data_IF_657851322048
#
_entry.id   IF_657851322048
#
_cell.length_a   1.000
_cell.length_b   1.000
_cell.length_c   1.000
_cell.angle_alpha   90.00
_cell.angle_beta   90.00
_cell.angle_gamma   90.00
#
_symmetry.space_group_name_H-M   'P 1'
#
loop_
_entity.id
_entity.type
_entity.pdbx_description
1 polymer ?
#
# COMPACT_ATOMS: atom_id res chain seq x y z
N UNK A 1 -107.52 46.01 14.38
CA UNK A 1 -106.53 45.86 16.22
C UNK A 1 -105.27 45.37 15.67
N UNK A 2 -103.94 46.17 15.92
CA UNK A 2 -102.89 45.45 15.44
C UNK A 2 -102.51 44.04 16.96
N UNK A 3 -101.53 43.57 16.32
CA UNK A 3 -99.59 44.18 16.19
C UNK A 3 -99.48 42.59 15.67
N UNK A 4 -97.76 42.90 14.75
CA UNK A 4 -97.54 42.01 14.27
C UNK A 4 -96.26 41.29 14.88
N UNK A 5 -95.73 40.64 13.86
CA UNK A 5 -94.80 40.09 13.94
C UNK A 5 -94.29 38.46 13.45
N UNK A 6 -93.10 38.21 12.38
CA UNK A 6 -92.41 37.13 12.60
C UNK A 6 -92.17 35.99 12.31
N UNK A 7 -91.69 35.71 10.52
CA UNK A 7 -90.85 34.39 9.68
C UNK A 7 -91.22 33.18 10.60
N UNK A 8 -90.89 31.96 9.78
CA UNK A 8 -89.73 31.69 8.91
C UNK A 8 -90.49 30.84 7.69
N UNK A 9 -89.25 30.23 6.58
CA UNK A 9 -89.40 28.74 6.17
C UNK A 9 -89.36 28.95 4.69
N UNK A 10 -88.62 28.70 4.30
CA UNK A 10 -87.99 27.81 3.16
C UNK A 10 -88.46 27.08 1.52
N UNK A 11 -88.09 27.03 0.52
CA UNK A 11 -88.36 25.96 -0.45
C UNK A 11 -89.31 25.97 -1.29
N UNK A 12 -89.16 25.47 -2.58
CA UNK A 12 -88.33 24.77 -3.99
C UNK A 12 -87.81 24.66 -4.93
N UNK A 13 -86.66 23.61 -5.08
CA UNK A 13 -86.87 22.92 -6.19
C UNK A 13 -87.08 23.91 -7.62
N UNK A 14 -86.82 23.32 -9.06
CA UNK A 14 -85.69 22.49 -9.69
C UNK A 14 -85.64 22.88 -10.97
N UNK A 15 -84.52 22.70 -11.65
CA UNK A 15 -84.26 22.09 -13.56
C UNK A 15 -83.10 22.12 -13.63
N UNK A 16 -82.06 20.68 -14.35
CA UNK A 16 -81.55 20.56 -15.19
C UNK A 16 -81.67 21.53 -16.85
N UNK A 17 -80.63 21.46 -17.30
CA UNK A 17 -79.25 20.39 -17.53
C UNK A 17 -78.16 20.98 -19.09
N UNK A 18 -76.89 20.08 -18.81
CA UNK A 18 -75.88 19.86 -19.91
C UNK A 18 -74.80 20.81 -20.22
N UNK A 19 -73.42 21.06 -20.76
CA UNK A 19 -72.99 20.02 -21.20
C UNK A 19 -71.74 19.90 -20.19
N UNK A 20 -70.90 18.77 -20.93
CA UNK A 20 -69.72 17.72 -20.97
C UNK A 20 -68.46 19.12 -20.69
N UNK A 21 -67.33 19.18 -20.35
CA UNK A 21 -66.17 19.70 -20.59
C UNK A 21 -65.00 18.91 -19.86
N UNK A 22 -63.99 18.21 -20.62
CA UNK A 22 -62.73 17.66 -20.44
C UNK A 22 -62.12 18.43 -19.63
N UNK A 23 -61.78 17.11 -18.37
CA UNK A 23 -60.39 17.79 -17.20
C UNK A 23 -58.91 16.58 -17.94
N UNK A 24 -58.56 17.30 -19.00
CA UNK A 24 -57.09 16.63 -19.60
C UNK A 24 -56.25 17.86 -18.92
N UNK A 25 -56.13 17.54 -17.74
CA UNK A 25 -54.70 18.40 -16.98
C UNK A 25 -53.73 17.98 -17.92
N UNK A 26 -52.69 18.67 -19.04
CA UNK A 26 -51.85 18.73 -19.18
C UNK A 26 -50.46 19.00 -17.93
N UNK A 27 -50.09 18.07 -17.59
CA UNK A 27 -49.13 18.01 -16.41
C UNK A 27 -48.11 18.01 -16.83
N UNK A 28 -47.22 19.66 -16.71
CA UNK A 28 -46.23 20.05 -17.37
C UNK A 28 -44.99 19.30 -17.19
N UNK A 29 -44.39 18.90 -18.02
CA UNK A 29 -42.93 18.00 -18.16
C UNK A 29 -42.49 18.16 -16.93
N UNK A 30 -41.96 19.54 -16.31
CA UNK A 30 -41.84 20.14 -15.28
C UNK A 30 -41.93 19.54 -13.97
N UNK A 31 -43.27 19.79 -13.79
CA UNK A 31 -44.28 19.00 -12.65
C UNK A 31 -43.84 17.20 -12.71
N UNK A 32 -44.01 16.69 -13.71
CA UNK A 32 -43.53 15.35 -13.96
C UNK A 32 -42.16 15.08 -12.99
N UNK A 33 -41.21 15.86 -13.58
CA UNK A 33 -39.74 16.34 -13.09
C UNK A 33 -39.64 16.08 -11.87
N UNK A 34 -40.71 17.56 -11.51
CA UNK A 34 -40.16 17.39 -9.70
C UNK A 34 -40.93 16.41 -8.97
N UNK A 35 -41.95 15.49 -9.47
CA UNK A 35 -42.22 14.70 -8.74
C UNK A 35 -41.60 13.25 -8.53
N UNK A 36 -40.88 13.05 -9.85
CA UNK A 36 -40.03 11.92 -9.90
C UNK A 36 -38.90 12.55 -8.81
N UNK A 37 -38.38 13.58 -8.98
CA UNK A 37 -36.74 14.12 -7.82
C UNK A 37 -37.43 14.17 -6.65
N UNK A 38 -38.75 14.28 -5.96
CA UNK A 38 -39.10 13.91 -4.86
C UNK A 38 -39.06 12.79 -4.96
N UNK A 39 -39.75 11.66 -5.80
CA UNK A 39 -39.75 10.66 -5.40
C UNK A 39 -38.19 9.70 -4.89
N UNK A 40 -37.66 10.41 -6.28
CA UNK A 40 -35.92 10.02 -5.97
C UNK A 40 -34.98 10.32 -4.41
N UNK A 41 -35.91 11.18 -3.31
CA UNK A 41 -35.37 11.37 -2.52
C UNK A 41 -35.90 10.88 -1.30
N UNK A 42 -37.21 10.51 -1.70
CA UNK A 42 -37.61 9.89 -0.71
C UNK A 42 -38.14 8.20 -0.79
N UNK A 43 -37.26 7.67 -1.88
CA UNK A 43 -36.83 6.15 -1.17
C UNK A 43 -35.47 6.56 -1.14
N UNK A 44 -35.63 6.13 0.33
CA UNK A 44 -34.04 5.53 1.38
C UNK A 44 -34.04 4.31 0.25
N UNK A 45 -32.67 4.02 0.03
CA UNK A 45 -32.20 3.35 -1.16
C UNK A 45 -31.43 2.58 0.05
N UNK A 46 -32.21 1.69 0.97
CA UNK A 46 -31.47 0.86 1.83
C UNK A 46 -30.09 0.17 0.73
N UNK A 47 -29.19 1.13 0.15
CA UNK A 47 -27.86 0.19 0.15
C UNK A 47 -27.33 -0.32 1.34
N UNK A 48 -27.97 -2.02 1.15
CA UNK A 48 -27.40 -3.34 2.27
C UNK A 48 -25.86 -2.57 2.17
N UNK A 49 -25.38 -1.80 3.25
CA UNK A 49 -23.74 -1.70 3.63
C UNK A 49 -23.04 -2.74 3.57
N UNK A 50 -22.58 -3.53 2.66
CA UNK A 50 -21.78 -4.81 2.87
C UNK A 50 -20.76 -4.52 3.41
N UNK A 51 -20.49 -5.02 4.83
CA UNK A 51 -19.18 -4.71 6.07
C UNK A 51 -18.11 -5.29 5.40
N UNK A 52 -17.11 -5.01 5.90
CA UNK A 52 -15.77 -5.48 5.58
C UNK A 52 -15.03 -6.53 7.00
N UNK A 53 -14.95 -7.60 6.89
CA UNK A 53 -14.43 -8.53 7.75
C UNK A 53 -13.06 -9.13 7.11
N UNK A 54 -11.55 -8.71 8.29
CA UNK A 54 -10.87 -8.90 7.95
C UNK A 54 -10.09 -10.34 8.92
N UNK A 55 -9.34 -11.51 8.53
CA UNK A 55 -8.80 -12.17 9.25
C UNK A 55 -6.98 -12.55 8.71
N UNK A 56 -6.22 -13.08 9.42
CA UNK A 56 -5.65 -13.89 9.13
C UNK A 56 -5.67 -15.37 8.62
N UNK A 57 -4.82 -15.53 7.61
CA UNK A 57 -4.64 -16.64 7.53
C UNK A 57 -4.62 -17.58 8.53
N UNK A 58 -5.04 -19.14 8.46
CA UNK A 58 -5.34 -19.92 9.35
C UNK A 58 -5.55 -19.25 10.75
N UNK A 59 -6.40 -18.03 11.01
CA UNK A 59 -6.84 -18.17 12.55
C UNK A 59 -8.26 -17.92 12.27
N UNK A 60 -9.40 -18.29 13.09
CA UNK A 60 -10.21 -17.81 13.08
C UNK A 60 -11.23 -16.35 12.55
N UNK A 61 -11.98 -16.64 11.21
CA UNK A 61 -12.69 -15.04 11.26
C UNK A 61 -14.04 -15.26 11.95
N UNK A 62 -14.64 -13.95 12.12
CA UNK A 62 -15.50 -13.39 12.85
C UNK A 62 -16.60 -12.79 11.84
N UNK A 63 -17.72 -13.26 11.72
CA UNK A 63 -18.33 -12.58 10.63
C UNK A 63 -20.03 -12.48 11.34
N UNK A 64 -19.68 -11.19 11.68
CA UNK A 64 -21.17 -10.69 12.44
C UNK A 64 -22.57 -10.17 11.45
N UNK A 65 -23.86 -10.89 12.24
CA UNK A 65 -24.95 -10.96 11.46
C UNK A 65 -25.29 -9.27 11.45
N UNK A 66 -25.20 -8.56 12.78
CA UNK A 66 -25.53 -7.37 12.75
C UNK A 66 -26.68 -7.39 13.15
N UNK A 67 -27.41 -8.57 13.57
CA UNK A 67 -29.05 -8.72 14.25
C UNK A 67 -28.99 -8.06 15.12
N UNK A 68 -30.43 -6.87 15.29
CA UNK A 68 -30.46 -5.85 16.28
C UNK A 68 -31.48 -6.68 17.64
N UNK A 69 -32.13 -7.76 17.33
CA UNK A 69 -33.11 -8.41 18.02
C UNK A 69 -34.03 -7.41 18.98
N UNK A 70 -34.51 -6.32 19.04
CA UNK A 70 -35.18 -5.46 19.57
C UNK A 70 -35.65 -6.05 20.87
N UNK A 71 -36.50 -7.23 20.19
CA UNK A 71 -37.69 -8.01 21.26
C UNK A 71 -37.34 -8.78 22.17
N UNK A 72 -35.99 -9.00 22.14
CA UNK A 72 -35.17 -10.29 22.74
C UNK A 72 -35.59 -11.45 22.58
N UNK A 73 -35.81 -12.00 21.51
CA UNK A 73 -36.91 -13.29 21.04
C UNK A 73 -36.09 -14.33 21.40
N UNK A 74 -36.58 -15.26 21.88
CA UNK A 74 -35.79 -16.37 22.11
C UNK A 74 -35.15 -16.80 20.82
N UNK A 75 -33.99 -17.56 20.54
CA UNK A 75 -33.21 -17.85 19.99
C UNK A 75 -33.85 -19.28 18.98
N UNK A 76 -34.58 -20.01 19.57
CA UNK A 76 -35.61 -20.93 19.64
C UNK A 76 -36.36 -20.74 18.15
N UNK A 77 -37.13 -19.35 18.33
CA UNK A 77 -37.99 -19.02 17.32
C UNK A 77 -37.43 -18.70 16.02
N UNK A 78 -35.67 -18.30 15.68
CA UNK A 78 -35.17 -18.00 14.89
C UNK A 78 -34.47 -19.16 13.70
N UNK A 79 -34.21 -19.57 12.77
CA UNK A 79 -33.76 -20.05 11.84
C UNK A 79 -32.58 -19.08 10.99
N UNK A 80 -31.42 -19.58 11.42
CA UNK A 80 -30.50 -18.64 10.40
C UNK A 80 -29.75 -19.18 9.85
N UNK A 81 -29.28 -18.84 8.19
CA UNK A 81 -28.61 -19.00 7.26
C UNK A 81 -27.32 -18.81 7.04
N UNK A 82 -26.71 -18.79 6.85
CA UNK A 82 -25.14 -18.48 6.18
C UNK A 82 -24.99 -19.17 5.12
N UNK A 83 -24.56 -18.26 3.89
CA UNK A 83 -24.24 -18.36 2.35
C UNK A 83 -23.32 -17.44 1.80
N UNK A 84 -22.33 -18.39 1.00
CA UNK A 84 -21.56 -17.85 -0.01
C UNK A 84 -22.11 -18.18 -1.49
N UNK A 85 -22.29 -17.43 -2.08
CA UNK A 85 -23.10 -17.84 -3.17
C UNK A 85 -23.96 -18.83 -2.82
N UNK A 86 -24.16 -20.07 -3.90
CA UNK A 86 -24.73 -21.21 -3.74
C UNK A 86 -24.31 -22.22 -2.58
N UNK A 87 -22.84 -21.50 -1.75
CA UNK A 87 -22.79 -22.65 -1.04
C UNK A 87 -23.11 -22.65 0.39
N UNK A 88 -23.58 -23.58 1.32
CA UNK A 88 -24.22 -23.50 2.40
C UNK A 88 -22.98 -23.46 3.76
N UNK A 89 -23.01 -22.18 4.24
CA UNK A 89 -21.78 -22.39 4.95
C UNK A 89 -21.94 -22.52 6.35
N UNK A 90 -23.01 -22.36 6.91
CA UNK A 90 -23.51 -23.09 8.25
C UNK A 90 -25.21 -22.66 8.56
N UNK A 91 -25.36 -23.59 8.76
CA UNK A 91 -27.48 -23.30 9.39
C UNK A 91 -27.64 -23.67 10.70
N UNK A 92 -28.86 -23.01 11.79
CA UNK A 92 -29.12 -22.93 12.51
C UNK A 92 -30.32 -23.00 12.70
N UNK A 93 -31.63 -24.13 13.09
CA UNK A 93 -32.59 -24.51 13.29
C UNK A 93 -33.04 -24.51 14.51
N UNK A 94 -33.98 -23.43 14.98
CA UNK A 94 -34.53 -23.37 16.10
C UNK A 94 -33.61 -23.54 17.33
N UNK A 95 -32.68 -22.89 17.10
CA UNK A 95 -31.92 -22.74 18.03
C UNK A 95 -30.65 -23.95 18.05
N UNK A 96 -30.52 -25.22 17.37
CA UNK A 96 -29.74 -26.23 16.84
C UNK A 96 -28.99 -25.97 16.01
N UNK A 97 -27.44 -26.04 16.04
CA UNK A 97 -26.86 -26.04 14.45
C UNK A 97 -27.32 -27.76 13.41
N UNK A 98 -27.20 -27.24 12.66
CA UNK A 98 -27.48 -28.45 11.47
C UNK A 98 -26.53 -28.84 10.55
N UNK A 99 -26.26 -29.52 10.34
CA UNK A 99 -24.75 -29.78 9.48
C UNK A 99 -25.02 -30.83 8.08
N UNK A 100 -26.27 -30.94 7.97
CA UNK A 100 -26.46 -32.05 7.22
C UNK A 100 -26.76 -31.23 5.56
N UNK A 101 -26.78 -30.63 5.38
CA UNK A 101 -26.81 -28.99 4.02
C UNK A 101 -25.47 -28.52 4.25
N UNK A 102 -24.41 -28.80 4.96
CA UNK A 102 -23.30 -27.42 4.90
C UNK A 102 -22.11 -28.34 3.47
N UNK A 103 -21.92 -27.18 2.82
CA UNK A 103 -21.09 -27.40 2.00
C UNK A 103 -19.47 -28.60 2.17
N UNK A 104 -19.25 -29.41 1.64
CA UNK A 104 -18.09 -29.86 2.36
C UNK A 104 -17.02 -29.02 2.92
N UNK A 105 -16.53 -27.54 2.51
CA UNK A 105 -15.32 -27.70 2.93
C UNK A 105 -15.25 -26.35 4.28
N UNK A 106 -16.65 -26.49 4.71
CA UNK A 106 -17.25 -25.92 6.41
C UNK A 106 -17.41 -26.85 6.98
N UNK A 107 -17.41 -28.14 6.70
CA UNK A 107 -17.93 -29.31 7.47
C UNK A 107 -17.10 -29.15 8.93
N UNK A 108 -17.46 -29.03 10.14
CA UNK A 108 -16.39 -28.62 11.44
C UNK A 108 -15.16 -27.76 11.33
N UNK A 109 -16.07 -26.55 10.51
CA UNK A 109 -14.87 -25.53 10.25
C UNK A 109 -16.29 -24.28 10.72
N UNK A 110 -16.79 -24.49 10.87
CA UNK A 110 -18.13 -23.25 11.41
C UNK A 110 -18.59 -23.72 12.41
N UNK A 111 -18.96 -22.29 13.37
CA UNK A 111 -19.47 -22.63 14.52
C UNK A 111 -20.40 -20.72 14.93
N UNK A 112 -21.59 -21.36 15.60
CA UNK A 112 -22.65 -20.07 15.53
C UNK A 112 -22.05 -19.65 16.78
N UNK A 113 -22.14 -18.08 17.30
CA UNK A 113 -22.10 -17.79 18.84
C UNK A 113 -23.71 -16.88 18.66
N UNK A 114 -24.83 -17.23 19.42
CA UNK A 114 -25.96 -17.09 18.94
C UNK A 114 -26.21 -15.76 19.88
N UNK A 115 -25.64 -15.78 20.63
CA UNK A 115 -25.87 -14.28 21.91
C UNK A 115 -24.99 -13.08 21.22
N UNK A 116 -24.31 -13.01 19.97
CA UNK A 116 -23.61 -12.20 19.38
C UNK A 116 -24.19 -12.24 17.90
N UNK A 117 -24.70 -13.06 17.49
CA UNK A 117 -25.32 -13.09 15.94
C UNK A 117 -23.78 -13.03 15.11
N UNK A 118 -22.62 -14.36 15.52
CA UNK A 118 -21.64 -14.31 14.62
C UNK A 118 -21.19 -15.35 14.85
N UNK A 119 -21.06 -15.64 12.90
CA UNK A 119 -20.68 -16.95 12.54
C UNK A 119 -18.89 -16.70 12.90
N UNK A 120 -18.23 -17.75 13.34
CA UNK A 120 -16.81 -18.20 13.69
C UNK A 120 -16.62 -19.02 12.61
N UNK A 121 -15.55 -18.93 11.88
CA UNK A 121 -14.99 -19.71 10.96
C UNK A 121 -13.52 -19.93 10.84
N UNK A 122 -13.40 -21.14 11.47
CA UNK A 122 -11.99 -21.41 12.00
C UNK A 122 -11.23 -22.25 10.55
N UNK A 123 -9.89 -21.64 11.08
CA UNK A 123 -8.44 -22.09 10.19
C UNK A 123 -8.79 -21.15 8.80
N UNK A 124 -9.27 -20.00 8.62
CA UNK A 124 -9.67 -19.24 7.59
C UNK A 124 -8.67 -18.54 6.39
N UNK A 125 -8.79 -19.36 5.82
CA UNK A 125 -8.10 -19.55 4.03
C UNK A 125 -8.31 -18.67 2.68
N UNK A 126 -7.47 -18.35 2.17
CA UNK A 126 -7.57 -17.88 0.78
C UNK A 126 -8.79 -17.99 0.15
N UNK A 127 -8.66 -19.19 0.00
CA UNK A 127 -10.30 -19.83 -0.61
C UNK A 127 -11.76 -19.20 -0.34
N UNK A 128 -11.43 -18.71 1.16
CA UNK A 128 -12.62 -18.63 2.12
C UNK A 128 -13.04 -16.69 1.58
N UNK A 129 -12.41 -16.46 1.08
CA UNK A 129 -12.34 -14.92 0.69
C UNK A 129 -13.69 -14.54 -0.29
N UNK A 130 -14.17 -14.10 0.34
CA UNK A 130 -15.71 -13.48 -0.52
C UNK A 130 -16.56 -12.94 0.23
N UNK A 131 -17.93 -12.48 -0.21
CA UNK A 131 -19.16 -12.27 0.10
C UNK A 131 -19.86 -13.06 0.68
N UNK A 132 -20.54 -12.84 2.09
CA UNK A 132 -21.40 -13.78 2.49
C UNK A 132 -22.77 -13.05 3.32
N UNK A 133 -23.62 -13.83 2.94
CA UNK A 133 -25.18 -13.41 3.48
C UNK A 133 -26.08 -14.18 4.50
N UNK A 134 -26.11 -13.39 5.51
CA UNK A 134 -26.72 -13.73 6.98
C UNK A 134 -27.73 -13.93 6.74
N UNK A 135 -29.00 -14.74 6.57
CA UNK A 135 -30.78 -14.52 6.82
C UNK A 135 -31.37 -15.14 7.83
N UNK A 136 -31.92 -14.16 8.51
CA UNK A 136 -32.36 -15.09 9.75
C UNK A 136 -33.90 -14.79 9.83
N UNK A 137 -34.46 -15.75 9.81
CA UNK A 137 -36.45 -16.42 9.53
C UNK A 137 -37.06 -16.59 10.54
N UNK A 138 -37.77 -15.62 10.84
CA UNK A 138 -38.44 -15.96 12.13
C UNK A 138 -40.01 -16.52 12.01
N UNK A 139 -40.54 -17.47 13.30
CA UNK A 139 -41.22 -18.18 12.77
C UNK A 139 -42.54 -18.03 13.99
N UNK A 140 -43.05 -17.08 14.22
CA UNK A 140 -44.03 -16.65 14.89
C UNK A 140 -45.34 -17.39 14.86
N UNK A 141 -45.69 -17.91 14.01
CA UNK A 141 -46.85 -18.69 13.69
C UNK A 141 -46.30 -20.12 12.55
N UNK A 142 -46.97 -21.25 13.24
CA UNK A 142 -46.98 -22.52 12.74
C UNK A 142 -47.04 -22.71 10.91
N UNK A 143 -47.69 -21.43 10.89
CA UNK A 143 -47.91 -21.41 8.63
C UNK A 143 -47.24 -20.86 7.64
N UNK A 144 -46.44 -20.08 8.49
CA UNK A 144 -45.33 -19.29 7.53
C UNK A 144 -44.49 -18.76 8.06
N UNK A 145 -43.25 -19.56 8.10
CA UNK A 145 -41.57 -19.07 8.27
C UNK A 145 -41.66 -17.54 6.88
N UNK A 146 -41.00 -16.70 7.74
CA UNK A 146 -40.69 -14.95 7.13
C UNK A 146 -39.08 -14.39 7.32
N UNK A 147 -38.68 -14.46 6.13
CA UNK A 147 -37.46 -13.05 6.60
C UNK A 147 -37.43 -12.36 7.07
N UNK A 148 -37.13 -11.80 8.00
CA UNK A 148 -37.04 -10.64 9.14
C UNK A 148 -35.90 -9.83 8.98
N UNK A 149 -34.60 -10.38 8.74
CA UNK A 149 -33.65 -9.66 8.86
C UNK A 149 -32.68 -10.62 7.35
N UNK A 150 -31.68 -9.60 6.93
CA UNK A 150 -30.75 -10.25 6.09
C UNK A 150 -29.41 -9.11 5.77
N UNK A 151 -28.22 -9.55 6.39
CA UNK A 151 -26.82 -9.14 5.95
C UNK A 151 -26.09 -9.80 5.13
N UNK A 152 -25.39 -8.85 4.70
CA UNK A 152 -23.67 -8.87 4.38
C UNK A 152 -22.30 -8.46 4.12
N UNK A 153 -21.10 -9.50 4.23
CA UNK A 153 -20.55 -9.25 4.86
C UNK A 153 -18.91 -9.88 3.78
N UNK A 154 -18.46 -8.96 3.71
CA UNK A 154 -16.64 -9.31 2.37
C UNK A 154 -15.78 -9.86 3.62
N UNK A 155 -15.66 -11.15 3.71
CA UNK A 155 -14.35 -11.31 4.37
C UNK A 155 -12.94 -11.20 3.19
N UNK A 156 -11.87 -10.72 4.00
CA UNK A 156 -10.55 -10.31 3.14
C UNK A 156 -9.80 -11.34 4.26
N UNK A 157 -8.35 -11.96 3.76
CA UNK A 157 -7.68 -12.69 4.22
C UNK A 157 -6.49 -12.09 3.65
N UNK A 158 -5.82 -12.18 5.32
CA UNK A 158 -3.67 -11.63 5.17
C UNK A 158 -3.11 -12.20 5.31
N UNK A 159 -1.81 -12.17 5.18
CA UNK A 159 -0.70 -13.00 5.11
C UNK A 159 0.36 -11.83 4.97
N UNK A 160 1.10 -11.98 6.61
CA UNK A 160 2.94 -11.15 6.60
C UNK A 160 3.53 -11.50 5.74
N UNK A 161 3.86 -10.45 5.10
CA UNK A 161 4.97 -10.54 4.44
C UNK A 161 6.34 -10.60 5.64
N UNK A 162 7.09 -11.38 5.16
CA UNK A 162 8.69 -11.18 5.88
C UNK A 162 9.17 -10.00 5.87
N UNK A 163 9.85 -9.73 6.56
CA UNK A 163 10.43 -7.99 6.53
C UNK A 163 11.61 -8.18 5.33
N UNK A 164 11.60 -7.24 4.23
CA UNK A 164 12.48 -7.25 3.19
C UNK A 164 14.11 -7.61 3.66
N UNK A 165 14.44 -8.43 2.51
CA UNK A 165 16.04 -8.58 3.42
C UNK A 165 17.32 -8.39 1.56
N UNK A 166 18.05 -7.30 2.25
CA UNK A 166 18.89 -6.98 0.64
C UNK A 166 20.30 -7.34 1.03
N UNK A 167 20.25 -8.50 -0.14
CA UNK A 167 21.07 -9.30 -0.70
C UNK A 167 21.99 -8.86 -1.80
N UNK A 168 24.08 -8.76 -1.69
CA UNK A 168 24.45 -8.72 -2.89
C UNK A 168 24.47 -9.25 -3.84
N UNK A 169 24.61 -9.35 -5.06
CA UNK A 169 24.28 -10.20 -6.03
C UNK A 169 25.81 -10.88 -6.13
N UNK A 170 27.02 -10.31 -6.26
CA UNK A 170 28.27 -10.12 -6.43
C UNK A 170 29.39 -10.42 -5.09
N UNK A 171 30.36 -11.27 -5.26
CA UNK A 171 30.90 -11.40 -3.93
C UNK A 171 32.40 -10.75 -4.09
N UNK A 172 33.02 -9.88 -4.95
CA UNK A 172 33.80 -8.90 -5.73
C UNK A 172 34.23 -8.19 -4.47
N UNK A 173 35.22 -7.57 -4.87
CA UNK A 173 35.50 -6.33 -3.95
C UNK A 173 34.92 -4.62 -4.31
N UNK A 174 34.31 -4.19 -3.61
CA UNK A 174 33.51 -3.04 -3.65
C UNK A 174 35.13 -1.83 -3.95
N UNK A 175 35.07 -1.49 -5.33
CA UNK A 175 35.51 -0.60 -6.05
C UNK A 175 34.87 1.27 -6.17
N UNK A 176 35.57 2.02 -6.11
CA UNK A 176 35.12 3.42 -6.60
C UNK A 176 34.67 3.17 -8.38
N UNK A 177 33.43 3.53 -7.84
CA UNK A 177 32.52 3.69 -9.29
C UNK A 177 32.40 2.10 -10.03
N UNK A 178 32.34 1.21 -9.63
CA UNK A 178 31.69 0.19 -9.97
C UNK A 178 30.76 -0.02 -9.29
N UNK A 179 29.65 -0.59 -10.31
CA UNK A 179 28.26 -1.41 -10.28
C UNK A 179 27.96 -2.46 -8.99
N UNK A 180 27.43 -1.63 -8.18
CA UNK A 180 26.50 -2.74 -6.90
C UNK A 180 25.13 -3.37 -7.45
N UNK A 181 25.41 -4.49 -7.51
CA UNK A 181 23.97 -4.77 -7.54
C UNK A 181 23.36 -5.60 -6.62
N UNK A 182 22.51 -5.32 -6.23
CA UNK A 182 21.39 -5.27 -5.05
C UNK A 182 20.30 -6.31 -5.43
N UNK A 183 19.93 -7.49 -4.43
CA UNK A 183 18.41 -7.73 -4.66
C UNK A 183 17.87 -7.44 -3.51
N UNK A 184 16.57 -6.89 -3.18
CA UNK A 184 15.42 -6.52 -2.06
C UNK A 184 14.33 -7.95 -1.66
N UNK A 185 14.33 -8.68 -1.03
CA UNK A 185 13.37 -9.64 -1.42
C UNK A 185 12.51 -9.99 -0.08
N UNK A 186 10.72 -10.34 -0.32
CA UNK A 186 10.29 -10.29 0.55
C UNK A 186 9.15 -11.28 0.43
N UNK A 187 8.69 -12.18 1.36
CA UNK A 187 7.81 -13.68 1.05
C UNK A 187 6.97 -13.94 1.69
N UNK A 188 6.00 -14.92 1.46
CA UNK A 188 5.15 -15.42 2.34
C UNK A 188 3.46 -14.58 2.67
N UNK A 189 3.39 -13.15 2.17
CA UNK A 189 2.51 -12.65 2.59
C UNK A 189 1.46 -12.61 1.26
N UNK A 190 -0.18 -11.91 1.89
CA UNK A 190 -1.19 -11.60 1.00
C UNK A 190 -2.00 -10.85 1.25
N UNK A 191 -2.71 -9.73 0.82
CA UNK A 191 -3.06 -9.93 -0.55
C UNK A 191 -1.31 -9.89 -1.56
N UNK A 192 -1.35 -9.27 -3.40
CA UNK A 192 -0.22 -8.77 -3.77
C UNK A 192 0.10 -7.83 -3.71
N UNK A 193 1.19 -7.44 -3.13
CA UNK A 193 1.33 -6.03 -3.11
C UNK A 193 1.67 -5.00 -3.88
N UNK A 194 1.39 -3.24 -3.48
CA UNK A 194 1.47 -2.64 -4.57
C UNK A 194 2.95 -2.04 -5.21
N UNK A 195 4.15 -2.05 -4.40
CA UNK A 195 5.24 -1.57 -4.68
C UNK A 195 6.11 -1.77 -3.93
N UNK A 196 7.17 -2.17 -4.57
CA UNK A 196 8.70 -1.96 -3.81
C UNK A 196 9.85 -0.74 -4.27
N UNK A 197 10.34 -0.18 -2.91
CA UNK A 197 10.87 1.80 -3.38
C UNK A 197 12.62 1.30 -2.62
N UNK A 198 13.34 1.38 -3.49
CA UNK A 198 15.14 1.67 -3.00
C UNK A 198 14.63 3.14 -2.19
N UNK A 199 15.44 3.22 -1.10
CA UNK A 199 15.69 3.99 -0.67
C UNK A 199 17.52 4.54 -0.15
N UNK A 200 17.94 5.46 -0.95
CA UNK A 200 19.80 5.54 -1.23
C UNK A 200 19.69 6.87 0.20
N UNK A 201 20.36 6.75 0.87
CA UNK A 201 20.77 8.01 1.77
C UNK A 201 21.99 8.30 1.67
N UNK A 202 21.99 9.10 1.28
CA UNK A 202 24.24 9.79 1.31
C UNK A 202 24.33 11.01 1.75
N UNK A 203 24.36 11.00 2.31
CA UNK A 203 25.06 12.56 4.06
C UNK A 203 23.67 12.85 4.27
N UNK A 204 22.93 14.30 3.79
CA UNK A 204 21.77 14.56 4.13
C UNK A 204 20.74 14.20 2.69
N UNK A 205 21.03 13.44 1.86
CA UNK A 205 20.29 13.50 0.65
C UNK A 205 19.81 12.23 0.90
N UNK A 206 18.34 11.82 1.03
CA UNK A 206 17.34 10.24 0.08
C UNK A 206 17.23 9.97 -0.86
N UNK A 207 17.40 9.32 -1.91
CA UNK A 207 16.81 9.21 -3.14
C UNK A 207 15.92 8.34 -3.14
N UNK A 208 14.75 8.27 -3.76
CA UNK A 208 13.85 7.12 -3.59
C UNK A 208 13.96 6.80 -5.07
N UNK A 209 14.02 5.30 -5.41
CA UNK A 209 13.98 4.81 -6.53
C UNK A 209 12.84 3.49 -6.82
N UNK A 210 11.85 4.10 -7.74
CA UNK A 210 10.89 2.88 -7.64
C UNK A 210 11.25 2.06 -9.27
N UNK A 211 11.60 0.84 -8.77
CA UNK A 211 12.20 0.08 -9.94
C UNK A 211 11.10 -1.07 -10.29
N UNK A 212 11.11 -2.17 -11.19
CA UNK A 212 10.04 -3.24 -11.43
C UNK A 212 10.62 -4.18 -10.40
N UNK A 213 9.44 -4.85 -9.64
CA UNK A 213 8.78 -5.82 -8.99
C UNK A 213 8.80 -6.89 -9.28
N UNK A 214 9.75 -7.71 -9.52
CA UNK A 214 9.01 -8.96 -9.86
C UNK A 214 8.24 -10.18 -8.57
N UNK A 215 6.95 -10.38 -9.34
CA UNK A 215 6.11 -11.10 -8.30
C UNK A 215 5.64 -12.16 -8.36
N UNK A 216 6.27 -12.78 -7.50
CA UNK A 216 5.60 -14.62 -7.80
C UNK A 216 4.66 -15.11 -6.73
N UNK A 217 3.67 -15.84 -7.31
CA UNK A 217 2.63 -16.48 -6.36
C UNK A 217 3.18 -18.18 -6.14
N UNK A 218 2.95 -18.46 -5.08
CA UNK A 218 2.74 -20.50 -5.00
C UNK A 218 1.54 -20.67 -5.22
N UNK A 219 1.60 -22.10 -5.92
CA UNK A 219 0.76 -22.36 -6.56
C UNK A 219 -0.07 -23.13 -5.69
N UNK A 220 0.21 -23.37 -4.60
CA UNK A 220 -0.77 -23.99 -3.64
C UNK A 220 -1.05 -23.28 -2.27
N UNK A 221 0.00 -22.48 -1.80
CA UNK A 221 -0.31 -21.59 -0.46
C UNK A 221 -0.91 -20.17 -1.12
N UNK A 222 -0.66 -20.39 -2.05
CA UNK A 222 -1.37 -19.01 -2.65
C UNK A 222 -0.98 -17.53 -2.52
N UNK A 223 0.05 -17.75 -1.58
CA UNK A 223 1.20 -16.42 -0.96
C UNK A 223 2.20 -16.12 -2.05
N UNK A 224 1.80 -14.44 -1.82
CA UNK A 224 3.17 -14.27 -2.70
C UNK A 224 4.40 -14.11 -2.26
N UNK A 225 5.69 -13.86 -2.80
CA UNK A 225 6.82 -13.70 -2.93
C UNK A 225 7.38 -12.45 -3.50
N UNK A 226 8.29 -11.69 -3.64
CA UNK A 226 8.23 -10.23 -4.57
C UNK A 226 9.89 -10.09 -3.98
N UNK A 227 10.07 -9.87 -5.27
CA UNK A 227 11.69 -9.40 -5.27
C UNK A 227 12.08 -7.89 -6.51
N UNK A 228 12.81 -6.96 -5.85
CA UNK A 228 13.34 -6.14 -6.86
C UNK A 228 14.18 -5.96 -6.21
N UNK A 229 15.26 -5.72 -8.04
CA UNK A 229 16.60 -5.10 -8.28
C UNK A 229 17.30 -4.03 -8.47
N UNK A 230 18.73 -4.00 -7.81
CA UNK A 230 19.36 -2.51 -8.18
C UNK A 230 20.41 -2.51 -8.57
N UNK A 231 21.09 -1.68 -9.05
CA UNK A 231 22.04 -1.77 -9.67
C UNK A 231 22.43 -0.28 -9.28
N UNK A 232 23.70 -0.38 -8.92
CA UNK A 232 24.30 1.42 -8.73
C UNK A 232 25.85 1.71 -8.67
N UNK A 233 26.28 3.24 -8.25
CA UNK A 233 27.60 2.71 -8.28
C UNK A 233 27.45 3.80 -7.02
N UNK A 234 28.51 3.21 -6.27
CA UNK A 234 28.90 4.24 -4.77
C UNK A 234 30.38 4.77 -4.87
N UNK A 235 29.59 6.26 -4.33
CA UNK A 235 30.64 7.12 -4.49
C UNK A 235 31.86 7.04 -3.49
N UNK A 236 33.29 6.74 -3.79
CA UNK A 236 34.16 6.33 -2.69
C UNK A 236 34.43 7.76 -1.85
N UNK A 237 34.88 7.53 0.04
CA UNK A 237 34.94 8.48 1.05
C UNK A 237 33.17 9.00 1.51
N UNK A 238 32.71 8.52 0.70
CA UNK A 238 31.23 8.22 1.23
C UNK A 238 29.99 7.35 1.92
N UNK A 239 30.12 7.54 2.82
CA UNK A 239 29.16 6.31 3.20
C UNK A 239 27.45 6.70 2.77
N UNK A 240 27.03 5.23 2.33
CA UNK A 240 25.71 5.21 1.45
C UNK A 240 25.07 4.31 2.17
N UNK A 241 23.96 4.77 3.18
CA UNK A 241 23.04 3.90 3.34
C UNK A 241 21.58 3.47 2.76
N UNK A 242 21.10 1.86 2.30
CA UNK A 242 20.67 1.79 1.39
C UNK A 242 19.55 0.99 1.76
N UNK A 243 18.71 1.05 1.90
CA UNK A 243 16.98 0.15 2.57
C UNK A 243 15.82 -0.04 1.44
N UNK A 244 15.34 -1.01 1.53
CA UNK A 244 14.25 -1.35 0.56
C UNK A 244 12.77 -1.44 1.58
N UNK A 245 11.78 -0.35 0.66
CA UNK A 245 10.55 0.01 1.44
C UNK A 245 9.81 -1.06 0.19
N UNK A 246 8.53 -1.91 1.50
CA UNK A 246 7.60 -2.41 0.48
C UNK A 246 6.36 -2.12 1.07
N UNK A 247 5.87 -1.68 -0.48
CA UNK A 247 4.25 -0.96 0.20
C UNK A 247 2.92 -2.01 -0.23
N UNK A 248 2.58 -2.45 1.25
CA UNK A 248 1.59 -3.63 0.97
C UNK A 248 0.00 -2.98 0.92
N UNK A 249 -0.14 -1.53 0.77
CA UNK A 249 -1.70 -0.84 0.33
C UNK A 249 -1.85 0.07 1.86
N UNK A 250 -2.73 1.42 1.13
CA UNK A 250 -3.03 1.98 1.95
C UNK A 250 -3.80 1.65 3.57
N UNK A 251 -4.32 0.72 3.40
CA UNK A 251 -4.49 -0.46 4.89
C UNK A 251 -3.87 -0.92 6.32
N UNK A 252 -2.57 -1.71 4.81
CA UNK A 252 -1.75 -2.69 5.71
C UNK A 252 -0.30 -1.69 5.87
N UNK A 253 -0.01 -0.67 4.92
CA UNK A 253 0.96 0.32 5.58
C UNK A 253 2.44 -0.17 4.49
N UNK A 254 3.49 -0.54 5.40
CA UNK A 254 4.48 -0.38 4.63
C UNK A 254 5.35 -1.38 5.38
N UNK A 255 6.42 -2.17 4.94
CA UNK A 255 7.66 -3.07 5.38
C UNK A 255 8.99 -2.39 4.84
N UNK A 256 10.18 -2.39 6.08
CA UNK A 256 10.65 -1.83 5.83
C UNK A 256 12.24 -2.83 6.30
N UNK A 257 13.31 -2.77 5.07
CA UNK A 257 14.76 -3.86 5.13
C UNK A 257 15.62 -3.44 6.52
N UNK A 258 16.03 -3.87 6.95
CA UNK A 258 17.48 -3.74 8.01
C UNK A 258 18.42 -2.53 7.02
N UNK A 259 18.50 -1.45 7.47
CA UNK A 259 19.59 -0.60 6.37
C UNK A 259 20.90 -1.47 5.91
N UNK A 260 21.61 -1.63 4.99
CA UNK A 260 22.86 -1.84 4.19
C UNK A 260 23.84 -0.38 4.74
N UNK A 261 24.62 -0.68 5.13
CA UNK A 261 25.55 0.48 5.14
C UNK A 261 26.53 0.44 4.23
N UNK A 262 27.44 1.11 3.20
CA UNK A 262 28.18 1.31 2.30
C UNK A 262 29.34 2.07 2.23
N UNK A 263 30.51 1.97 2.37
CA UNK A 263 31.53 2.69 2.27
C UNK A 263 32.90 2.30 1.75
N UNK A 264 33.00 2.72 0.60
CA UNK A 264 34.70 2.30 -0.20
C UNK A 264 35.82 3.31 0.66
N UNK A 265 37.14 3.18 0.55
CA UNK A 265 37.85 3.85 0.47
C UNK A 265 38.53 4.65 -0.51
N UNK A 266 38.49 5.66 -0.54
CA UNK A 266 39.09 6.38 -1.63
C UNK A 266 40.79 6.16 -1.68
N UNK A 267 41.11 5.83 -2.90
CA UNK A 267 42.68 5.61 -3.22
C UNK A 267 43.65 7.11 -2.57
N UNK A 268 44.29 6.83 -1.83
CA UNK A 268 45.05 7.88 -1.66
C UNK A 268 45.55 8.48 -2.96
N UNK A 269 45.85 10.09 -3.18
CA UNK A 269 46.46 10.40 -4.33
C UNK A 269 48.33 10.31 -3.33
N UNK A 270 48.91 8.83 -3.70
CA UNK A 270 50.11 9.35 -3.29
C UNK A 270 50.86 10.40 -4.42
N UNK A 271 51.11 11.07 -3.25
CA UNK A 271 51.69 12.66 -3.54
C UNK A 271 53.16 12.49 -4.13
N UNK A 272 53.41 12.73 -6.18
CA UNK A 272 54.21 12.23 -6.07
C UNK A 272 55.22 13.52 -5.66
N UNK A 273 56.07 13.07 -5.37
CA UNK A 273 56.80 13.89 -4.28
C UNK A 273 57.97 13.96 -5.63
N UNK A 274 57.90 15.00 -6.37
CA UNK A 274 58.66 15.61 -7.41
C UNK A 274 60.31 15.91 -6.33
N UNK A 275 61.12 15.22 -6.25
CA UNK A 275 62.33 15.38 -5.90
C UNK A 275 63.13 16.35 -6.62
N UNK A 276 62.83 18.03 -5.98
CA UNK A 276 63.60 19.43 -7.02
C UNK A 276 64.98 18.72 -6.56
N UNK A 277 65.43 18.20 -6.01
CA UNK A 277 67.22 18.17 -5.65
C UNK A 277 67.75 17.51 -6.52
N UNK A 278 67.32 17.16 -7.63
CA UNK A 278 68.09 16.34 -8.84
C UNK A 278 68.04 17.64 -9.73
N UNK A 279 67.00 18.05 -10.16
CA UNK A 279 67.75 19.48 -11.11
C UNK A 279 67.92 20.44 -10.50
N UNK A 280 67.97 20.89 -9.48
CA UNK A 280 68.99 22.02 -8.81
C UNK A 280 70.27 21.53 -8.33
N UNK A 281 70.75 20.11 -7.96
CA UNK A 281 72.10 19.99 -7.70
C UNK A 281 72.78 19.79 -9.15
N UNK A 282 72.51 20.08 -10.58
CA UNK A 282 72.68 19.65 -11.63
C UNK A 282 72.78 21.28 -11.74
N UNK A 283 71.71 21.96 -12.10
CA UNK A 283 72.18 23.24 -12.28
C UNK A 283 73.45 24.34 -11.30
N UNK A 284 73.67 23.77 -9.97
CA UNK A 284 74.46 24.36 -9.30
C UNK A 284 75.82 23.73 -9.63
N UNK A 285 75.95 22.77 -10.25
CA UNK A 285 77.34 22.01 -11.01
C UNK A 285 77.68 22.48 -12.51
N UNK A 286 76.73 23.20 -12.57
CA UNK A 286 76.47 23.64 -14.53
C UNK A 286 77.09 25.13 -13.26
N UNK A 287 76.89 26.16 -12.78
CA UNK A 287 77.45 27.16 -12.08
C UNK A 287 78.48 27.55 -11.60
N UNK A 288 79.54 26.15 -10.88
CA UNK A 288 80.28 26.26 -10.16
C UNK A 288 81.24 25.62 -11.69
N UNK A 289 80.93 25.18 -12.31
CA UNK A 289 81.88 24.42 -13.76
C UNK A 289 81.88 25.35 -14.60
N UNK A 290 80.73 26.52 -14.95
CA UNK A 290 81.82 27.75 -15.73
C UNK A 290 82.22 28.89 -15.18
N UNK A 291 81.90 28.84 -13.56
CA UNK A 291 82.86 29.87 -12.53
C UNK A 291 84.22 29.36 -12.69
N UNK A 292 84.48 27.88 -12.33
CA UNK A 292 85.88 27.28 -12.42
C UNK A 292 86.47 27.52 -14.15
N UNK A 293 85.82 27.52 -14.70
CA UNK A 293 86.56 28.00 -16.79
C UNK A 293 86.32 29.50 -16.47
N UNK A 294 86.00 30.08 -16.34
CA UNK A 294 85.97 31.74 -16.36
C UNK A 294 87.55 32.10 -15.34
N UNK A 295 87.55 31.57 -13.83
CA UNK A 295 88.48 31.45 -12.93
C UNK A 295 89.94 31.38 -13.69
N UNK A 296 89.28 29.54 -14.39
CA UNK A 296 91.11 29.09 -15.54
C UNK A 296 91.36 29.71 -16.20
N UNK A 297 90.54 30.45 -17.16
CA UNK A 297 90.65 31.49 -18.55
C UNK A 297 91.07 32.90 -18.05
N UNK A 298 91.30 33.47 -16.71
CA UNK A 298 91.67 34.33 -16.03
C UNK A 298 92.46 34.33 -15.73
N UNK A 299 93.02 33.30 -15.16
CA UNK A 299 94.35 32.60 -14.41
C UNK A 299 95.40 32.36 -15.92
N UNK A 300 95.10 31.82 -17.10
CA UNK A 300 96.05 31.62 -17.79
C UNK A 300 96.23 33.38 -19.35
N UNK A 301 95.02 33.95 -18.80
CA UNK A 301 95.22 35.42 -19.17
C UNK A 301 96.14 35.94 -18.37
N UNK A 302 96.64 35.48 -17.20
CA UNK A 302 97.29 36.54 -16.42
C UNK A 302 98.97 35.82 -15.90
N UNK A 303 99.88 36.15 -16.54
CA UNK A 303 101.38 35.40 -16.01
C UNK A 303 102.28 34.73 -16.88
N UNK A 304 103.23 34.56 -16.78
CA UNK A 304 104.59 36.09 -17.00
C UNK A 304 105.37 36.45 -18.31
N UNK A 305 105.81 37.34 -18.55
CA UNK A 305 106.94 37.35 -19.53
C UNK A 305 108.55 37.86 -18.51
N UNK A 306 109.43 37.12 -18.73
CA UNK A 306 110.64 37.07 -17.88
C UNK A 306 111.82 37.89 -19.15
N UNK A 307 112.64 38.65 -18.74
CA UNK A 307 113.79 38.95 -19.34
C UNK A 307 114.89 40.53 -19.40
N UNK A 308 115.49 40.41 -18.32
CA UNK A 308 116.92 40.35 -18.20
C UNK A 308 117.40 41.62 -18.72
N UNK A 309 117.97 41.95 -17.79
CA UNK A 309 119.44 42.86 -17.25
C UNK A 309 119.99 42.94 -18.59
N UNK A 310 120.24 44.08 -18.59
CA UNK A 310 121.93 44.84 -18.47
C UNK A 310 122.33 46.39 -18.38
N UNK A 311 122.43 47.16 -17.66
CA UNK A 311 124.18 48.15 -17.15
C UNK A 311 124.19 48.82 -18.30
N UNK A 312 124.91 50.23 -17.71
CA UNK A 312 125.71 50.97 -18.48
C UNK A 312 125.27 51.95 -19.39
N UNK A 313 125.57 53.60 -19.97
CA UNK A 313 126.21 54.53 -19.05
C UNK A 313 125.57 55.58 -18.11
#
# INVERSE_FOLDING_TARGET
MNLGLLHPESIPEDIAASETGSLDKEISVMEVCTIFLYAMILLPGIAASVHQVKSFLNHTAYLSCYFPNPQKTDIKEFIVFWQKGDEVVHEVYYGQEKYDNLSPKYINRTKMDMDKWTLQLLNAGIVDEGQYKCIIIQRRDKKSPKVIYTSECSLYIFANYSQPEIVRLHTGELKPNKYLNLSCSSSGGYPEPKQMTWLISRENRTLRLMRHMDVSQDAVTKLYSVTTKLNITVPANTFTNISCLLHLGEQLGNLVSVPLGVEIPGEEMEQVKIDFLGPLTAVIVLITLSLVFVILKKKRNSSPTNQSVSLVV
#
